data_IF_288765874342
#
_entry.id   IF_288765874342
#
_cell.length_a   1.000
_cell.length_b   1.000
_cell.length_c   1.000
_cell.angle_alpha   90.00
_cell.angle_beta   90.00
_cell.angle_gamma   90.00
#
_symmetry.space_group_name_H-M   'P 1'
#
loop_
_entity.id
_entity.type
_entity.pdbx_description
1 polymer ?
#
# COMPACT_ATOMS: atom_id res chain seq x y z
N UNK A 1 -3.89 -13.59 4.27
CA UNK A 1 -2.86 -13.01 4.84
C UNK A 1 -1.59 -12.77 4.36
N UNK A 2 -0.62 -14.12 4.45
CA UNK A 2 0.86 -14.50 3.87
C UNK A 2 0.84 -14.34 2.53
N UNK A 3 -0.11 -14.03 1.65
CA UNK A 3 0.52 -13.94 0.15
C UNK A 3 0.25 -12.32 0.00
N UNK A 4 -0.31 -11.55 0.68
CA UNK A 4 -0.73 -10.07 0.68
C UNK A 4 0.87 -9.59 1.83
N UNK A 5 1.20 -10.14 1.97
CA UNK A 5 2.56 -9.70 3.36
C UNK A 5 3.44 -9.69 1.75
N UNK A 6 3.68 -10.89 1.45
CA UNK A 6 4.87 -11.02 0.57
C UNK A 6 4.38 -9.97 -0.97
N UNK A 7 3.40 -9.92 -1.55
CA UNK A 7 3.29 -9.15 -2.13
C UNK A 7 3.62 -7.77 -2.19
N UNK A 8 3.33 -6.87 -0.52
CA UNK A 8 3.82 -5.70 -0.11
C UNK A 8 4.95 -5.28 -0.35
N UNK A 9 6.11 -6.58 0.01
CA UNK A 9 7.41 -6.65 0.27
C UNK A 9 7.89 -6.25 -1.19
N UNK A 10 7.38 -7.52 -2.19
CA UNK A 10 7.47 -6.92 -3.60
C UNK A 10 7.62 -5.91 -4.37
N UNK A 11 6.44 -5.07 -4.08
CA UNK A 11 6.53 -3.63 -4.47
C UNK A 11 7.56 -2.71 -3.51
N UNK A 12 7.44 -2.93 -2.48
CA UNK A 12 8.48 -2.05 -1.86
C UNK A 12 10.13 -2.05 -1.81
N UNK A 13 10.09 -3.44 -2.77
CA UNK A 13 11.78 -3.54 -3.25
C UNK A 13 11.87 -3.01 -4.50
N UNK A 14 10.68 -3.47 -5.56
CA UNK A 14 11.03 -2.82 -6.41
C UNK A 14 11.03 -1.46 -6.38
N UNK A 15 9.87 -0.66 -5.61
CA UNK A 15 10.26 0.68 -5.80
C UNK A 15 11.63 1.41 -5.17
N UNK A 16 11.99 0.84 -4.04
CA UNK A 16 13.32 0.82 -3.69
C UNK A 16 14.85 0.81 -4.66
N UNK A 17 14.28 -0.13 -5.36
CA UNK A 17 15.23 -0.78 -6.55
C UNK A 17 15.29 0.80 -7.32
N UNK A 18 13.84 1.16 -7.95
CA UNK A 18 13.56 2.14 -9.30
C UNK A 18 13.97 3.62 -8.58
N UNK A 19 13.95 4.22 -7.23
CA UNK A 19 14.66 5.04 -6.86
C UNK A 19 15.72 4.99 -6.95
N UNK A 20 16.95 4.17 -6.77
CA UNK A 20 18.39 3.52 -6.83
C UNK A 20 18.54 3.73 -8.14
N UNK A 21 17.99 3.31 -9.15
CA UNK A 21 17.88 3.64 -10.61
C UNK A 21 18.02 5.08 -11.16
N UNK A 22 16.91 5.80 -10.72
CA UNK A 22 17.00 7.01 -10.91
C UNK A 22 17.82 8.14 -10.26
N UNK A 23 18.41 7.42 -9.28
CA UNK A 23 19.74 8.61 -8.28
C UNK A 23 20.87 8.04 -9.48
N UNK A 24 21.06 6.86 -9.92
CA UNK A 24 22.10 6.79 -10.53
C UNK A 24 22.21 7.30 -11.78
N UNK A 25 20.77 7.31 -12.62
CA UNK A 25 20.38 8.07 -13.99
C UNK A 25 21.24 9.40 -13.91
N UNK A 26 20.88 10.10 -12.38
CA UNK A 26 21.16 11.72 -12.08
C UNK A 26 20.40 12.59 -12.88
N UNK A 27 19.16 11.90 -13.07
CA UNK A 27 18.11 12.57 -13.89
C UNK A 27 16.85 12.55 -13.09
N UNK A 28 16.72 14.31 -12.85
CA UNK A 28 15.65 14.33 -11.73
C UNK A 28 14.24 14.10 -12.36
N UNK A 29 13.67 14.32 -13.61
CA UNK A 29 13.12 14.25 -14.38
C UNK A 29 12.24 12.45 -14.42
N UNK A 30 13.31 11.87 -14.43
CA UNK A 30 13.05 10.24 -14.43
C UNK A 30 12.75 10.10 -12.68
N UNK A 31 13.33 10.73 -11.82
CA UNK A 31 13.46 10.36 -10.63
C UNK A 31 11.53 10.80 -9.75
N UNK A 32 11.49 11.61 -10.85
CA UNK A 32 10.04 12.07 -10.26
C UNK A 32 8.75 11.96 -10.93
N UNK A 33 8.92 11.00 -11.97
CA UNK A 33 8.64 10.12 -12.86
C UNK A 33 8.06 9.07 -12.56
N UNK A 34 9.42 8.27 -11.91
CA UNK A 34 9.02 6.93 -10.90
C UNK A 34 8.36 6.94 -9.55
N UNK A 35 8.30 8.04 -8.77
CA UNK A 35 7.84 8.12 -7.50
C UNK A 35 6.50 8.54 -7.95
N UNK A 36 5.64 9.05 -8.93
CA UNK A 36 4.63 9.36 -9.48
C UNK A 36 4.03 7.82 -9.66
N UNK A 37 4.79 7.08 -10.06
CA UNK A 37 4.52 5.91 -10.30
C UNK A 37 4.42 4.64 -9.22
N UNK A 38 5.60 5.22 -8.44
CA UNK A 38 5.56 4.50 -7.08
C UNK A 38 4.09 4.50 -6.29
N UNK A 39 3.43 6.12 -5.86
CA UNK A 39 2.93 6.27 -5.37
C UNK A 39 1.27 5.38 -6.18
N UNK A 40 1.30 5.71 -7.39
CA UNK A 40 0.16 4.93 -7.75
C UNK A 40 0.26 3.48 -7.91
N UNK A 41 1.04 2.80 -7.97
CA UNK A 41 1.09 1.06 -7.59
C UNK A 41 0.67 0.92 -5.82
N UNK A 42 1.69 1.75 -4.99
CA UNK A 42 1.48 1.41 -3.78
C UNK A 42 -0.40 1.67 -3.54
N UNK A 43 -1.24 2.75 -4.20
CA UNK A 43 -2.59 2.97 -3.99
C UNK A 43 -3.25 1.68 -4.36
N UNK A 44 -2.64 1.04 -5.84
CA UNK A 44 -3.51 0.22 -6.26
C UNK A 44 -3.40 -1.35 -5.19
N UNK A 45 -2.06 -1.62 -5.02
CA UNK A 45 -2.22 -2.61 -3.64
C UNK A 45 -2.55 -2.77 -3.05
N UNK A 46 -2.93 -1.14 -1.99
CA UNK A 46 -3.51 -1.61 -1.18
C UNK A 46 -5.25 -1.77 -1.39
N UNK A 47 -5.83 -0.99 -2.11
CA UNK A 47 -7.17 -1.37 -3.12
C UNK A 47 -7.42 -2.87 -3.47
N UNK A 48 -6.31 -3.46 -3.83
CA UNK A 48 -6.21 -4.90 -3.66
C UNK A 48 -6.15 -5.73 -2.74
N UNK A 49 -5.51 -5.54 -1.75
CA UNK A 49 -4.88 -6.37 -0.48
C UNK A 49 -6.46 -5.46 0.21
N UNK A 50 -7.14 -4.59 0.45
CA UNK A 50 -8.44 -4.59 1.04
C UNK A 50 -10.08 -4.91 0.36
N UNK A 51 -9.69 -4.80 -0.91
CA UNK A 51 -11.16 -5.53 -1.54
C UNK A 51 -11.26 -6.46 -0.71
N UNK A 52 -11.45 -7.93 -0.42
CA UNK A 52 -11.70 -8.82 0.23
C UNK A 52 -12.04 -8.47 2.11
N UNK A 53 -11.50 -7.36 2.29
CA UNK A 53 -12.28 -6.61 3.30
C UNK A 53 -13.31 -5.69 3.46
N UNK A 54 -13.09 -4.89 2.58
CA UNK A 54 -13.85 -4.03 2.41
C UNK A 54 -15.63 -4.07 2.72
N UNK A 55 -16.03 -5.21 2.44
CA UNK A 55 -17.63 -5.60 2.94
C UNK A 55 -17.77 -5.70 4.25
N UNK A 56 -16.80 -6.21 4.77
CA UNK A 56 -17.00 -6.81 6.43
C UNK A 56 -16.42 -5.39 6.84
N UNK A 57 -16.31 -4.10 6.55
CA UNK A 57 -15.87 -2.72 7.34
C UNK A 57 -16.99 -2.31 8.11
N UNK A 58 -18.04 -2.36 7.80
CA UNK A 58 -18.76 -2.08 8.21
C UNK A 58 -19.77 -2.65 9.63
N UNK A 59 -19.32 -4.16 9.49
CA UNK A 59 -19.97 -4.78 10.80
C UNK A 59 -18.27 -4.72 11.80
N UNK A 60 -17.40 -4.55 11.65
CA UNK A 60 -15.71 -3.81 12.45
C UNK A 60 -16.40 -2.28 13.52
N UNK A 61 -16.75 -1.52 12.84
CA UNK A 61 -17.04 0.17 13.08
C UNK A 61 -18.24 -0.24 14.12
N UNK A 62 -19.21 -1.16 14.11
CA UNK A 62 -20.59 -1.83 15.14
C UNK A 62 -19.94 -2.70 16.39
N UNK A 63 -18.66 -3.33 16.21
CA UNK A 63 -18.16 -3.45 17.30
C UNK A 63 -17.24 -2.60 17.97
N UNK A 64 -16.77 -1.78 17.50
CA UNK A 64 -16.02 -0.87 18.39
C UNK A 64 -17.10 0.15 19.38
N UNK A 65 -18.75 0.17 18.80
CA UNK A 65 -19.14 1.18 19.71
C UNK A 65 -19.96 -0.15 21.01
N UNK A 66 -20.08 -1.08 20.74
CA UNK A 66 -20.72 -2.07 21.95
C UNK A 66 -19.28 -1.67 22.77
N UNK A 67 -18.37 -1.70 22.61
CA UNK A 67 -16.87 -1.89 23.62
C UNK A 67 -17.05 -0.98 24.76
N UNK A 68 -17.46 0.35 23.88
CA UNK A 68 -17.52 1.37 25.09
C UNK A 68 -18.59 1.46 25.82
N UNK A 69 -19.37 0.68 26.06
CA UNK A 69 -20.36 0.97 26.68
C UNK A 69 -20.71 0.27 27.83
N UNK A 70 -19.18 -0.61 27.95
CA UNK A 70 -19.37 -1.33 29.36
C UNK A 70 -18.00 -1.68 30.08
N UNK A 71 -17.63 -0.25 29.91
CA UNK A 71 -16.86 0.37 31.02
C UNK A 71 -16.99 1.47 32.03
#
# INVERSE_FOLDING_TARGET
MQKTRRLRYLIFSAMFAAVLVGLLAHSYIVLSVLVVLAILLGIVGDVIENKPTAPFKQYNELHDHHVKIGE
#
